data_IF_841707544002
#
_entry.id   IF_841707544002
#
_cell.length_a   1.000
_cell.length_b   1.000
_cell.length_c   1.000
_cell.angle_alpha   90.00
_cell.angle_beta   90.00
_cell.angle_gamma   90.00
#
_symmetry.space_group_name_H-M   'P 1'
#
loop_
_entity.id
_entity.type
_entity.pdbx_description
1 polymer ?
#
# COMPACT_ATOMS: atom_id res chain seq x y z
N UNK A 1 24.09 -27.26 -28.12
CA UNK A 1 24.94 -27.70 -28.29
C UNK A 1 25.91 -26.02 -27.92
N UNK A 2 26.33 -26.38 -26.91
CA UNK A 2 27.02 -25.55 -26.08
C UNK A 2 28.59 -25.77 -26.19
N UNK A 3 29.45 -24.92 -27.08
CA UNK A 3 30.66 -25.10 -27.93
C UNK A 3 31.62 -24.66 -27.03
N UNK A 4 32.37 -25.48 -26.23
CA UNK A 4 33.32 -25.22 -25.28
C UNK A 4 34.37 -24.44 -25.94
N UNK A 5 34.79 -24.01 -27.25
CA UNK A 5 35.72 -23.00 -28.09
C UNK A 5 34.91 -21.93 -27.45
N UNK A 6 33.75 -21.30 -27.08
CA UNK A 6 33.18 -19.90 -26.96
C UNK A 6 33.85 -19.80 -25.00
N UNK A 7 33.49 -20.99 -24.19
CA UNK A 7 34.17 -21.00 -23.11
C UNK A 7 35.15 -20.55 -22.73
N UNK A 8 36.22 -20.91 -23.84
CA UNK A 8 38.04 -20.74 -23.54
C UNK A 8 38.02 -19.00 -23.45
N UNK A 9 37.37 -18.28 -24.08
CA UNK A 9 37.32 -16.81 -23.69
C UNK A 9 37.16 -15.89 -22.50
N UNK A 10 35.77 -16.47 -21.89
CA UNK A 10 35.88 -16.17 -20.69
C UNK A 10 36.28 -16.68 -19.34
N UNK A 11 38.04 -16.80 -19.60
CA UNK A 11 39.00 -17.76 -18.04
C UNK A 11 39.64 -16.30 -18.32
N UNK A 12 39.43 -15.54 -17.25
CA UNK A 12 39.89 -14.24 -16.79
C UNK A 12 40.89 -14.58 -15.57
N UNK A 13 40.61 -16.01 -14.84
CA UNK A 13 41.41 -16.49 -14.00
C UNK A 13 42.65 -17.01 -13.97
N UNK A 14 43.69 -16.79 -13.33
CA UNK A 14 44.92 -17.51 -13.23
C UNK A 14 44.83 -19.18 -13.47
N UNK A 15 44.95 -19.79 -13.79
CA UNK A 15 44.44 -21.51 -13.92
C UNK A 15 44.95 -22.12 -12.39
N UNK A 16 44.03 -22.33 -11.15
CA UNK A 16 45.07 -22.91 -9.86
C UNK A 16 45.61 -24.38 -10.78
N UNK A 17 46.36 -24.40 -10.05
CA UNK A 17 47.93 -25.50 -10.03
C UNK A 17 46.67 -26.59 -9.77
N UNK A 18 46.74 -28.11 -10.28
CA UNK A 18 45.72 -28.91 -9.92
C UNK A 18 46.17 -29.80 -9.08
N UNK A 19 47.29 -29.03 -8.23
CA UNK A 19 48.10 -29.86 -6.84
C UNK A 19 47.25 -29.28 -6.01
N UNK A 20 46.84 -28.29 -5.80
CA UNK A 20 46.08 -27.67 -4.91
C UNK A 20 44.31 -27.62 -4.78
N UNK A 21 43.87 -28.43 -5.76
CA UNK A 21 42.41 -28.98 -6.34
C UNK A 21 41.93 -30.12 -6.79
N UNK A 22 42.12 -31.23 -5.48
CA UNK A 22 41.72 -32.92 -6.38
C UNK A 22 40.13 -32.46 -5.88
N UNK A 23 39.88 -32.32 -7.52
CA UNK A 23 38.63 -32.54 -8.07
C UNK A 23 37.95 -34.06 -7.73
N UNK A 24 37.75 -34.47 -6.38
CA UNK A 24 36.64 -35.52 -6.41
C UNK A 24 35.26 -35.52 -7.05
N UNK A 25 35.07 -36.54 -7.40
CA UNK A 25 33.54 -37.12 -8.01
C UNK A 25 32.69 -36.96 -7.18
N UNK A 26 32.48 -37.36 -6.16
CA UNK A 26 31.69 -36.99 -4.95
C UNK A 26 31.38 -35.56 -4.69
N UNK A 27 32.42 -34.84 -4.91
CA UNK A 27 32.77 -33.34 -4.46
C UNK A 27 31.90 -32.35 -5.88
N UNK A 28 32.22 -32.80 -7.27
CA UNK A 28 31.10 -32.72 -8.51
C UNK A 28 29.84 -32.75 -8.11
N UNK A 29 29.43 -34.14 -7.69
CA UNK A 29 27.80 -34.32 -7.47
C UNK A 29 27.04 -33.05 -6.09
N UNK A 30 28.17 -33.45 -4.74
CA UNK A 30 27.67 -32.11 -4.02
C UNK A 30 27.87 -30.98 -4.31
N UNK A 31 28.80 -30.54 -5.36
CA UNK A 31 28.37 -29.09 -6.14
C UNK A 31 27.33 -28.79 -7.04
N UNK A 32 27.01 -29.54 -7.87
CA UNK A 32 25.69 -29.93 -8.73
C UNK A 32 24.42 -29.84 -7.54
N UNK A 33 24.49 -30.70 -6.60
CA UNK A 33 23.10 -30.83 -5.58
C UNK A 33 23.05 -29.54 -4.85
N UNK A 34 24.26 -28.86 -4.29
CA UNK A 34 24.30 -27.49 -3.78
C UNK A 34 23.92 -26.17 -4.45
N UNK A 35 24.69 -26.01 -5.66
CA UNK A 35 24.23 -25.10 -6.93
C UNK A 35 22.59 -25.24 -7.29
N UNK A 36 21.91 -26.08 -7.27
CA UNK A 36 20.64 -26.75 -7.60
C UNK A 36 19.48 -26.19 -6.23
N UNK A 37 20.18 -25.94 -4.50
CA UNK A 37 19.55 -25.88 -3.99
C UNK A 37 19.20 -24.64 -4.06
N UNK A 38 20.82 -23.63 -4.11
CA UNK A 38 20.49 -22.13 -4.37
C UNK A 38 20.06 -21.41 -4.93
N UNK A 39 20.14 -22.13 -6.17
CA UNK A 39 18.99 -21.63 -7.41
C UNK A 39 17.34 -21.77 -7.18
N UNK A 40 17.34 -22.72 -6.64
CA UNK A 40 15.71 -22.93 -6.21
C UNK A 40 15.51 -21.82 -5.06
N UNK A 41 16.11 -21.77 -4.10
CA UNK A 41 16.01 -21.17 -2.99
C UNK A 41 15.92 -19.50 -2.98
N UNK A 42 16.80 -19.09 -4.03
CA UNK A 42 17.11 -17.74 -5.07
C UNK A 42 15.31 -17.30 -5.44
N UNK A 43 15.01 -18.10 -6.58
CA UNK A 43 14.01 -18.16 -7.47
C UNK A 43 12.76 -18.19 -6.50
N UNK A 44 12.17 -19.07 -5.04
CA UNK A 44 11.82 -18.69 -4.39
C UNK A 44 11.37 -17.29 -3.93
N UNK A 45 12.84 -16.98 -3.26
CA UNK A 45 12.78 -15.41 -2.48
C UNK A 45 12.93 -14.12 -3.07
N UNK A 46 12.89 -14.84 -4.35
CA UNK A 46 12.93 -13.47 -5.78
C UNK A 46 10.94 -13.51 -6.17
N UNK A 47 10.56 -14.96 -5.92
CA UNK A 47 9.27 -14.58 -6.60
C UNK A 47 8.60 -14.10 -5.35
N UNK A 48 8.75 -14.13 -4.26
CA UNK A 48 7.94 -13.53 -3.03
C UNK A 48 8.28 -12.23 -2.78
N UNK A 49 9.58 -12.22 -3.25
CA UNK A 49 10.08 -10.52 -3.45
C UNK A 49 8.84 -9.56 -4.57
N UNK A 50 8.69 -10.07 -5.56
CA UNK A 50 8.25 -9.84 -6.82
C UNK A 50 6.60 -9.72 -6.59
N UNK A 51 6.40 -10.64 -5.38
CA UNK A 51 4.75 -10.64 -5.44
C UNK A 51 4.07 -9.93 -4.22
N UNK A 52 3.53 -8.92 -5.17
CA UNK A 52 3.10 -7.32 -4.34
C UNK A 52 1.88 -8.03 -3.54
N UNK A 53 2.59 -7.81 -2.09
CA UNK A 53 1.63 -8.08 -0.85
C UNK A 53 1.70 -6.65 -0.45
N UNK A 54 -0.06 -6.57 -0.66
CA UNK A 54 -0.81 -5.61 0.40
C UNK A 54 -0.89 -5.47 1.91
N UNK A 55 -0.25 -5.30 2.46
CA UNK A 55 0.11 -5.03 3.75
C UNK A 55 -0.97 -3.53 3.75
N UNK A 56 -1.40 -3.51 4.47
CA UNK A 56 -2.74 -2.64 4.46
C UNK A 56 -1.72 -1.59 5.95
N UNK A 57 -0.94 -1.13 6.11
CA UNK A 57 -0.67 -0.31 7.38
C UNK A 57 -1.55 0.91 7.36
N UNK A 58 -2.47 0.70 8.53
CA UNK A 58 -3.55 1.93 8.46
C UNK A 58 -2.30 2.79 9.41
N UNK A 59 -1.73 3.37 8.85
CA UNK A 59 -1.20 4.72 9.53
C UNK A 59 -2.21 5.76 9.83
N UNK A 60 -2.03 6.53 10.75
CA UNK A 60 -2.88 7.18 11.33
C UNK A 60 -2.51 8.97 10.68
N UNK A 61 -2.79 9.24 9.71
CA UNK A 61 -2.11 10.55 9.43
C UNK A 61 -2.45 11.67 10.60
N UNK A 62 -1.32 11.99 11.38
CA UNK A 62 -0.78 13.20 11.76
C UNK A 62 -0.91 14.06 11.05
N UNK A 63 -1.60 14.19 10.22
CA UNK A 63 -1.57 15.70 9.86
C UNK A 63 -2.14 16.52 10.63
N UNK A 64 -1.51 17.64 11.34
CA UNK A 64 -1.90 18.64 12.16
C UNK A 64 -3.43 19.83 11.38
N UNK A 65 -3.72 19.60 10.00
CA UNK A 65 -4.84 19.40 9.55
C UNK A 65 -6.24 18.79 9.71
N UNK A 66 -6.19 18.36 11.45
CA UNK A 66 -7.23 18.19 12.02
C UNK A 66 -8.04 19.51 11.75
N UNK A 67 -8.42 20.14 10.49
CA UNK A 67 -9.15 21.36 10.81
C UNK A 67 -10.80 20.37 10.27
N UNK A 68 -12.14 21.09 10.89
CA UNK A 68 -13.10 20.65 10.18
C UNK A 68 -13.52 20.51 9.03
N UNK A 69 -14.10 19.30 8.40
CA UNK A 69 -14.68 19.22 7.32
C UNK A 69 -15.97 20.30 7.21
N UNK A 70 -15.60 21.06 6.39
CA UNK A 70 -16.38 21.73 5.91
C UNK A 70 -17.56 21.53 5.10
N UNK A 71 -19.02 21.13 5.80
CA UNK A 71 -19.96 20.30 4.36
C UNK A 71 -20.95 21.46 4.65
N UNK A 72 -21.04 22.15 3.58
CA UNK A 72 -21.87 23.13 3.20
C UNK A 72 -23.65 22.58 2.37
N UNK A 73 -24.69 22.69 2.79
CA UNK A 73 -25.81 22.30 2.48
C UNK A 73 -26.48 23.22 2.67
N UNK A 74 -27.52 23.41 1.72
CA UNK A 74 -28.49 24.21 1.50
C UNK A 74 -30.10 23.42 1.99
N UNK A 75 -30.70 23.28 1.99
CA UNK A 75 -32.29 22.64 2.33
C UNK A 75 -33.16 23.03 2.79
N UNK A 76 -34.42 23.65 2.04
CA UNK A 76 -35.32 24.73 2.38
C UNK A 76 -37.02 23.51 3.09
N UNK A 77 -36.93 23.89 3.85
CA UNK A 77 -38.52 23.35 4.10
C UNK A 77 -39.44 24.11 4.06
N UNK A 78 -40.61 24.12 3.57
CA UNK A 78 -41.27 25.02 3.35
C UNK A 78 -42.69 25.18 4.66
N UNK A 79 -42.90 23.88 4.67
CA UNK A 79 -44.12 23.10 5.41
C UNK A 79 -43.94 23.02 6.61
N UNK A 80 -42.69 23.31 7.82
CA UNK A 80 -41.81 22.71 8.66
C UNK A 80 -41.62 24.02 9.17
N UNK A 81 -42.14 24.30 10.70
CA UNK A 81 -41.89 25.48 11.46
C UNK A 81 -40.15 25.20 12.03
N UNK A 82 -39.32 26.25 11.98
CA UNK A 82 -38.34 26.33 12.67
C UNK A 82 -38.28 25.67 14.06
N UNK A 83 -38.86 26.04 14.81
CA UNK A 83 -38.88 25.70 16.13
C UNK A 83 -38.89 24.11 16.43
N UNK A 84 -39.43 23.66 15.13
CA UNK A 84 -39.09 22.31 15.33
C UNK A 84 -38.07 21.23 14.47
N UNK A 85 -36.98 21.87 13.99
CA UNK A 85 -35.95 21.50 13.10
C UNK A 85 -34.67 21.40 13.77
N UNK A 86 -34.25 20.10 13.69
CA UNK A 86 -32.84 20.63 14.47
C UNK A 86 -32.12 19.19 13.40
N UNK A 87 -30.72 19.82 13.74
CA UNK A 87 -29.88 19.11 12.85
C UNK A 87 -28.81 18.39 13.56
N UNK A 88 -28.52 16.70 14.00
CA UNK A 88 -27.92 16.33 14.30
C UNK A 88 -26.53 15.43 13.18
N UNK A 89 -25.26 15.61 14.19
CA UNK A 89 -24.39 15.62 13.44
C UNK A 89 -23.45 14.22 14.22
N UNK A 90 -23.81 12.95 13.41
CA UNK A 90 -23.01 11.81 14.39
C UNK A 90 -21.41 11.39 13.32
N UNK A 91 -20.73 11.44 13.57
CA UNK A 91 -19.40 11.30 13.28
C UNK A 91 -18.86 9.74 13.15
N UNK A 92 -18.60 8.94 12.91
CA UNK A 92 -17.86 7.36 13.49
C UNK A 92 -17.52 7.18 14.57
N UNK A 93 -16.74 8.20 15.28
CA UNK A 93 -16.05 8.39 16.32
C UNK A 93 -16.94 8.55 17.52
N UNK A 94 -18.53 8.47 17.20
CA UNK A 94 -19.66 8.67 17.97
C UNK A 94 -19.87 10.12 18.64
N UNK A 95 -19.25 11.14 18.11
CA UNK A 95 -19.59 12.48 18.77
C UNK A 95 -20.83 13.16 18.06
N UNK A 96 -21.60 13.27 18.44
CA UNK A 96 -23.23 13.63 18.29
C UNK A 96 -23.14 15.27 18.76
N UNK A 97 -23.33 16.20 18.06
CA UNK A 97 -23.33 17.87 18.08
C UNK A 97 -24.99 17.74 17.81
N UNK A 98 -25.68 18.46 18.26
CA UNK A 98 -26.94 19.19 18.17
C UNK A 98 -26.90 20.04 18.15
N UNK A 99 -27.52 21.00 16.26
CA UNK A 99 -27.87 22.04 16.35
C UNK A 99 -29.32 22.85 16.21
N UNK A 100 -29.87 23.50 17.17
CA UNK A 100 -31.23 23.70 17.28
C UNK A 100 -31.36 25.48 17.09
N UNK A 101 -30.12 25.88 17.61
CA UNK A 101 -30.65 27.63 17.82
C UNK A 101 -30.04 28.16 16.87
N UNK A 102 -29.20 27.74 15.79
CA UNK A 102 -28.78 28.38 14.46
C UNK A 102 -29.43 28.13 12.65
N UNK A 103 -30.86 28.15 13.36
CA UNK A 103 -31.79 27.61 12.04
C UNK A 103 -32.81 29.12 11.87
N UNK A 104 -32.40 30.13 11.75
CA UNK A 104 -32.61 31.09 10.85
C UNK A 104 -31.98 32.54 11.15
N UNK A 105 -31.85 33.47 10.51
CA UNK A 105 -33.03 33.52 9.46
C UNK A 105 -32.53 33.45 7.62
N UNK A 106 -32.77 32.45 7.02
CA UNK A 106 -32.56 32.25 5.42
C UNK A 106 -34.49 32.24 5.08
N UNK A 107 -35.19 32.61 6.50
CA UNK A 107 -36.62 32.67 5.92
C UNK A 107 -37.24 33.87 5.20
N UNK A 108 -35.92 34.92 4.97
CA UNK A 108 -36.45 36.28 4.43
C UNK A 108 -35.60 36.47 2.95
N UNK A 109 -35.16 35.54 2.30
CA UNK A 109 -34.40 35.53 1.05
C UNK A 109 -34.97 34.96 -0.19
N UNK A 110 -35.87 33.57 0.58
CA UNK A 110 -36.58 32.85 -0.73
C UNK A 110 -38.19 32.95 -0.82
N UNK A 111 -38.69 33.63 0.23
CA UNK A 111 -40.30 34.31 -0.14
C UNK A 111 -40.79 35.25 -1.04
N UNK A 112 -39.22 35.61 -1.39
CA UNK A 112 -39.83 36.96 -2.49
C UNK A 112 -39.63 36.96 -3.85
N UNK A 113 -39.13 35.92 -4.56
CA UNK A 113 -38.88 35.38 -5.83
C UNK A 113 -40.28 34.23 -6.62
N UNK A 114 -41.61 34.23 -6.37
CA UNK A 114 -42.69 34.18 -6.85
C UNK A 114 -43.50 34.33 -6.42
#
# INVERSE_FOLDING_TARGET
MISASKLKSVDFYRKIPRDLTEASLSGAGLSIIAAFFIMFLFGMELNNYLTVSTLTSVIVDRSSDGEFLRIDFNISFPALSCEFASVDVSDVLGTVSFFTHHLQPLLFADSDSH
#
